data_IF_071595954460
#
_entry.id   IF_071595954460
#
_cell.length_a   1.000
_cell.length_b   1.000
_cell.length_c   1.000
_cell.angle_alpha   90.00
_cell.angle_beta   90.00
_cell.angle_gamma   90.00
#
_symmetry.space_group_name_H-M   'P 1'
#
loop_
_entity.id
_entity.type
_entity.pdbx_description
1 polymer ?
#
# COMPACT_ATOMS: atom_id res chain seq x y z
N UNK A 1 43.87 -16.19 -29.42
CA UNK A 1 42.80 -16.01 -30.07
C UNK A 1 41.72 -16.75 -29.54
N UNK A 2 40.45 -16.16 -29.27
CA UNK A 2 39.16 -16.88 -29.04
C UNK A 2 38.88 -18.20 -28.12
N UNK A 3 38.38 -18.37 -27.17
CA UNK A 3 36.98 -18.64 -26.61
C UNK A 3 37.06 -20.53 -27.15
N UNK A 4 36.29 -21.24 -25.95
CA UNK A 4 35.43 -20.65 -25.04
C UNK A 4 34.59 -22.50 -24.45
N UNK A 5 34.11 -22.10 -23.65
CA UNK A 5 32.83 -22.71 -23.09
C UNK A 5 32.85 -24.18 -22.25
N UNK A 6 33.43 -24.68 -21.35
CA UNK A 6 31.91 -25.34 -20.96
C UNK A 6 31.63 -25.21 -19.41
N UNK A 7 31.04 -25.39 -18.45
CA UNK A 7 30.10 -25.55 -17.44
C UNK A 7 31.03 -25.59 -16.02
N UNK A 8 30.34 -24.29 -15.13
CA UNK A 8 29.70 -24.34 -14.26
C UNK A 8 28.86 -23.33 -13.98
N UNK A 9 27.68 -24.21 -14.23
CA UNK A 9 26.38 -23.54 -13.88
C UNK A 9 25.94 -23.47 -12.09
N UNK A 10 25.20 -22.61 -11.61
CA UNK A 10 24.47 -22.74 -10.52
C UNK A 10 25.38 -22.03 -9.49
N UNK A 11 25.91 -21.02 -9.68
CA UNK A 11 26.82 -20.17 -8.08
C UNK A 11 25.38 -19.68 -7.05
N UNK A 12 25.28 -20.20 -6.16
CA UNK A 12 24.49 -19.18 -4.94
C UNK A 12 22.99 -19.48 -4.44
N UNK A 13 22.91 -20.03 -3.96
CA UNK A 13 21.97 -20.24 -2.55
C UNK A 13 22.42 -19.81 -1.99
N UNK A 14 23.02 -18.35 -1.10
CA UNK A 14 22.87 -17.82 0.52
C UNK A 14 22.89 -16.87 0.66
N UNK A 15 21.90 -16.37 1.62
CA UNK A 15 22.00 -14.74 2.29
C UNK A 15 20.42 -13.97 1.70
N UNK A 16 19.56 -14.49 1.89
CA UNK A 16 18.27 -13.59 2.40
C UNK A 16 18.17 -12.33 2.77
N UNK A 17 19.01 -11.33 3.08
CA UNK A 17 18.94 -10.38 3.90
C UNK A 17 18.46 -9.40 2.80
N UNK A 18 16.93 -8.54 2.95
CA UNK A 18 16.50 -7.87 2.02
C UNK A 18 17.14 -6.60 2.39
N UNK A 19 18.04 -6.05 2.00
CA UNK A 19 18.63 -4.60 1.86
C UNK A 19 17.73 -3.55 2.09
N UNK A 20 17.38 -3.18 3.02
CA UNK A 20 16.07 -2.04 3.52
C UNK A 20 17.56 -1.34 3.39
N UNK A 21 17.61 0.07 2.90
CA UNK A 21 18.02 1.21 2.80
C UNK A 21 17.66 1.88 3.96
N UNK A 22 18.40 2.37 4.82
CA UNK A 22 18.05 2.70 6.32
C UNK A 22 16.89 4.37 6.38
N UNK A 23 16.09 3.70 6.72
CA UNK A 23 14.67 4.70 6.35
C UNK A 23 15.37 5.87 6.89
N UNK A 24 15.52 7.26 6.44
CA UNK A 24 15.87 7.87 6.93
C UNK A 24 14.48 9.35 6.75
N UNK A 25 13.62 9.04 8.08
CA UNK A 25 12.61 10.04 7.93
C UNK A 25 13.13 11.12 7.72
N UNK A 26 12.25 12.34 6.45
CA UNK A 26 12.90 12.93 5.87
C UNK A 26 11.67 13.99 6.30
N UNK A 27 11.98 14.57 8.05
CA UNK A 27 10.81 15.39 8.59
C UNK A 27 10.09 15.97 7.48
N UNK A 28 8.55 16.21 7.16
CA UNK A 28 7.72 16.79 6.18
C UNK A 28 7.42 16.40 5.46
N UNK A 29 7.83 15.00 5.06
CA UNK A 29 7.04 14.52 3.90
C UNK A 29 5.47 14.20 4.34
N UNK A 30 4.44 14.30 3.34
CA UNK A 30 3.41 14.16 3.41
C UNK A 30 2.97 12.45 3.18
N UNK A 31 2.15 11.91 4.27
CA UNK A 31 1.28 10.61 3.92
C UNK A 31 -0.04 10.68 3.76
N UNK A 32 -0.33 10.29 2.46
CA UNK A 32 -1.43 10.09 2.01
C UNK A 32 -2.43 8.58 2.22
N UNK A 33 -3.25 8.94 3.11
CA UNK A 33 -4.42 7.94 3.63
C UNK A 33 -5.50 7.65 3.10
N UNK A 34 -6.05 6.87 2.10
CA UNK A 34 -7.12 6.44 1.29
C UNK A 34 -8.54 6.25 2.30
N UNK A 35 -8.83 7.35 1.98
CA UNK A 35 -10.59 7.03 3.08
C UNK A 35 -11.55 6.08 2.41
N UNK A 36 -11.21 4.81 2.47
CA UNK A 36 -11.57 3.46 1.79
C UNK A 36 -11.24 2.29 2.79
N UNK A 37 -12.20 1.18 2.55
CA UNK A 37 -11.72 -0.10 3.51
C UNK A 37 -11.62 0.30 4.92
N UNK A 38 -10.51 -0.01 5.44
CA UNK A 38 -10.53 -0.31 7.14
C UNK A 38 -9.78 0.95 7.64
N UNK A 39 -9.84 2.34 6.65
CA UNK A 39 -9.90 3.47 7.30
C UNK A 39 -10.32 4.41 8.51
N UNK A 40 -11.89 3.94 8.09
CA UNK A 40 -12.82 4.15 9.27
C UNK A 40 -12.72 3.27 11.00
N UNK A 41 -11.79 2.45 10.94
CA UNK A 41 -11.10 1.64 12.09
C UNK A 41 -10.26 2.23 12.30
N UNK A 42 -9.18 2.44 11.61
CA UNK A 42 -7.67 2.83 11.80
C UNK A 42 -6.97 4.00 11.85
N UNK A 43 -7.37 4.70 11.01
CA UNK A 43 -7.55 6.00 10.57
C UNK A 43 -7.12 6.62 12.00
N UNK A 44 -7.58 7.10 13.29
CA UNK A 44 -6.85 7.59 14.31
C UNK A 44 -5.87 6.42 14.80
N UNK A 45 -5.51 5.60 14.92
CA UNK A 45 -3.93 5.20 15.17
C UNK A 45 -3.01 5.46 13.87
N UNK A 46 -3.64 5.16 12.77
CA UNK A 46 -2.66 5.53 11.77
C UNK A 46 -2.01 6.68 11.76
N UNK A 47 -2.75 8.12 11.58
CA UNK A 47 -2.49 9.42 11.77
C UNK A 47 -1.81 9.73 12.91
N UNK A 48 -2.02 9.88 13.87
CA UNK A 48 -1.59 9.65 15.33
C UNK A 48 0.01 8.98 15.32
N UNK A 49 0.50 7.93 14.80
CA UNK A 49 1.63 7.09 14.59
C UNK A 49 2.07 7.33 13.45
N UNK A 50 1.64 8.09 12.81
CA UNK A 50 2.93 8.57 11.28
C UNK A 50 3.17 10.59 11.51
N UNK A 51 2.30 10.99 12.52
CA UNK A 51 2.08 12.28 13.21
C UNK A 51 3.44 12.65 13.64
N UNK A 52 3.21 10.89 14.91
CA UNK A 52 4.32 10.92 15.96
C UNK A 52 5.74 10.66 15.25
N UNK A 53 5.78 9.91 14.43
CA UNK A 53 6.99 9.94 13.19
C UNK A 53 7.38 11.12 12.79
N UNK A 54 6.71 12.53 12.78
CA UNK A 54 7.30 13.60 11.88
C UNK A 54 6.55 13.45 10.17
N UNK A 55 5.89 12.89 10.17
CA UNK A 55 4.99 13.06 8.93
C UNK A 55 4.28 13.99 8.97
N UNK A 56 3.31 14.80 7.82
CA UNK A 56 2.29 15.49 7.27
C UNK A 56 1.28 14.67 7.04
N UNK A 57 0.01 13.82 7.68
CA UNK A 57 -1.02 13.25 7.48
C UNK A 57 -2.25 13.72 6.63
N UNK A 58 -2.30 13.23 5.00
CA UNK A 58 -3.73 13.87 4.38
C UNK A 58 -4.26 12.70 4.27
N UNK A 59 -5.84 12.99 4.71
CA UNK A 59 -6.59 11.74 4.47
C UNK A 59 -7.50 12.37 2.91
N UNK A 60 -8.03 11.44 1.90
CA UNK A 60 -8.96 11.76 0.90
C UNK A 60 -10.31 12.29 1.43
N UNK A 61 -10.70 12.73 0.51
CA UNK A 61 -11.96 13.17 0.56
C UNK A 61 -12.98 12.04 1.02
N UNK A 62 -14.87 12.57 1.56
CA UNK A 62 -15.46 11.40 1.60
C UNK A 62 -15.92 10.97 0.58
N UNK A 63 -15.99 9.67 0.04
CA UNK A 63 -16.20 9.16 -0.72
C UNK A 63 -17.48 9.81 -2.06
N UNK A 64 -17.16 9.92 -3.44
CA UNK A 64 -18.00 10.68 -3.84
C UNK A 64 -18.53 10.15 -5.16
N UNK A 65 -19.35 10.25 -6.34
CA UNK A 65 -19.55 9.56 -7.76
C UNK A 65 -18.01 9.86 -8.10
N UNK A 66 -17.13 10.94 -8.27
CA UNK A 66 -16.14 11.15 -8.69
C UNK A 66 -15.15 10.80 -8.72
N UNK A 67 -15.16 10.48 -6.95
CA UNK A 67 -14.21 9.12 -6.72
C UNK A 67 -14.45 7.72 -7.15
N UNK A 68 -15.70 7.21 -7.45
CA UNK A 68 -15.97 6.15 -7.74
C UNK A 68 -15.87 6.22 -9.14
N UNK A 69 -16.00 6.90 -9.87
CA UNK A 69 -16.15 6.95 -11.64
C UNK A 69 -14.28 7.04 -11.98
N UNK A 70 -13.32 8.05 -10.78
CA UNK A 70 -11.93 7.93 -11.18
C UNK A 70 -11.67 6.52 -10.40
N UNK A 71 -11.61 5.83 -9.76
CA UNK A 71 -11.40 4.53 -9.49
C UNK A 71 -12.08 3.12 -10.81
N UNK A 72 -12.93 3.60 -10.81
CA UNK A 72 -13.33 2.27 -12.19
C UNK A 72 -13.24 2.46 -13.72
N UNK A 73 -12.31 4.00 -13.36
CA UNK A 73 -11.37 4.16 -14.79
C UNK A 73 -10.47 3.77 -14.84
N UNK A 74 -9.46 3.08 -13.89
CA UNK A 74 -8.20 2.53 -13.61
C UNK A 74 -8.39 1.27 -12.91
N UNK A 75 -9.59 0.65 -12.45
CA UNK A 75 -9.26 -0.61 -11.77
C UNK A 75 -9.55 -1.93 -13.04
N UNK A 76 -9.24 -2.92 -12.46
CA UNK A 76 -9.80 -4.03 -13.69
C UNK A 76 -11.19 -4.31 -13.13
N UNK A 77 -11.70 -4.74 -14.54
CA UNK A 77 -12.93 -4.94 -14.35
C UNK A 77 -13.12 -6.45 -13.62
N UNK A 78 -14.53 -6.78 -13.17
CA UNK A 78 -15.12 -7.32 -12.08
C UNK A 78 -14.82 -7.18 -10.40
N UNK A 79 -14.23 -6.19 -10.08
CA UNK A 79 -14.11 -5.84 -8.96
C UNK A 79 -14.67 -5.01 -8.01
N UNK A 80 -15.04 -5.60 -7.01
CA UNK A 80 -16.08 -5.17 -6.17
C UNK A 80 -15.95 -3.45 -5.68
N UNK A 81 -16.97 -2.66 -5.39
CA UNK A 81 -17.01 -1.40 -5.59
C UNK A 81 -16.08 -0.86 -4.20
N UNK A 82 -16.09 -1.47 -3.18
CA UNK A 82 -15.01 -0.71 -2.40
C UNK A 82 -13.70 -0.72 -2.80
N UNK A 83 -12.80 -1.81 -3.42
CA UNK A 83 -12.01 -1.61 -4.38
C UNK A 83 -11.84 -0.59 -5.27
N UNK A 84 -12.75 -0.32 -5.59
CA UNK A 84 -12.86 0.76 -7.15
C UNK A 84 -12.84 1.96 -5.98
N UNK A 85 -13.60 2.04 -5.20
CA UNK A 85 -13.63 3.35 -3.85
C UNK A 85 -11.93 3.57 -3.55
N UNK A 86 -11.28 2.50 -3.31
CA UNK A 86 -9.73 2.46 -3.19
C UNK A 86 -8.70 3.23 -3.55
N UNK A 87 -8.80 2.97 -5.02
CA UNK A 87 -8.81 3.40 -6.54
C UNK A 87 -8.75 4.65 -6.67
N UNK A 88 -9.77 5.14 -6.62
CA UNK A 88 -10.26 6.51 -6.36
C UNK A 88 -9.90 7.34 -5.65
N UNK A 89 -9.42 6.94 -4.26
CA UNK A 89 -9.13 7.75 -3.35
C UNK A 89 -7.67 8.07 -3.61
N UNK A 90 -6.67 6.50 -4.06
CA UNK A 90 -5.25 6.78 -4.30
C UNK A 90 -5.08 7.64 -5.73
N UNK A 91 -5.92 7.80 -6.30
CA UNK A 91 -5.86 8.41 -8.02
C UNK A 91 -6.19 9.91 -7.02
N UNK A 92 -6.81 10.45 -6.65
CA UNK A 92 -7.03 11.74 -5.62
C UNK A 92 -5.60 12.10 -4.54
N UNK A 93 -5.07 10.98 -4.19
CA UNK A 93 -4.09 11.54 -3.22
C UNK A 93 -2.63 11.98 -4.14
N UNK A 94 -2.57 10.88 -5.44
CA UNK A 94 -1.78 11.23 -6.44
C UNK A 94 -0.43 12.31 -6.13
N UNK A 95 -1.56 13.10 -6.33
CA UNK A 95 -0.28 14.38 -6.60
C UNK A 95 -0.62 15.45 -5.63
N UNK A 96 -1.33 15.04 -4.39
CA UNK A 96 -1.15 15.24 -3.21
C UNK A 96 -0.17 15.04 -1.97
N UNK A 97 0.52 14.14 -2.45
CA UNK A 97 1.00 13.33 -0.82
C UNK A 97 1.72 12.48 -1.82
N UNK A 98 3.50 12.65 -1.32
CA UNK A 98 4.69 12.33 -1.61
C UNK A 98 4.28 10.69 -1.31
N UNK A 99 4.05 10.02 -0.77
CA UNK A 99 3.61 8.62 -0.19
C UNK A 99 2.24 8.44 0.00
N UNK A 100 1.42 6.86 -0.41
CA UNK A 100 0.26 6.43 -0.11
C UNK A 100 0.32 5.22 0.51
N UNK A 101 -0.16 5.34 2.04
CA UNK A 101 -0.32 4.37 2.54
C UNK A 101 -1.31 3.14 2.37
N UNK A 102 -1.62 2.20 2.16
CA UNK A 102 -2.31 1.27 2.07
C UNK A 102 -2.29 -0.16 3.32
N UNK A 103 -2.93 -0.12 3.78
CA UNK A 103 -3.10 -0.82 4.67
C UNK A 103 -3.34 -2.59 4.74
N UNK A 104 -2.69 -3.35 4.22
CA UNK A 104 -3.32 -4.68 3.74
C UNK A 104 -3.24 -5.34 5.11
N UNK A 105 -3.93 -5.67 5.77
CA UNK A 105 -4.85 -6.22 6.30
C UNK A 105 -5.26 -7.82 6.30
N UNK A 106 -4.51 -8.93 6.71
CA UNK A 106 -4.93 -10.53 6.33
C UNK A 106 -5.82 -10.88 7.29
N UNK A 107 -5.82 -10.99 8.44
CA UNK A 107 -6.22 -11.25 9.55
C UNK A 107 -6.55 -10.54 10.87
N UNK A 108 -7.15 -9.79 11.27
CA UNK A 108 -7.51 -9.27 12.39
C UNK A 108 -7.88 -9.35 13.80
N UNK A 109 -8.28 -10.84 13.80
CA UNK A 109 -8.39 -11.65 14.95
C UNK A 109 -7.71 -12.14 15.73
N UNK A 110 -7.19 -12.97 16.76
CA UNK A 110 -6.15 -14.12 16.99
C UNK A 110 -6.44 -14.96 17.16
N UNK A 111 -7.43 -15.40 16.53
CA UNK A 111 -8.15 -16.81 16.87
C UNK A 111 -8.22 -17.09 14.84
N UNK A 112 -7.09 -17.61 14.65
CA UNK A 112 -6.39 -17.69 13.08
C UNK A 112 -7.20 -18.42 12.43
N UNK A 113 -8.37 -19.00 12.52
CA UNK A 113 -9.09 -20.24 11.64
C UNK A 113 -10.42 -19.49 10.75
N UNK A 114 -11.43 -18.28 11.14
CA UNK A 114 -11.74 -18.24 10.78
C UNK A 114 -12.73 -16.94 10.33
N UNK A 115 -11.34 -15.76 10.49
CA UNK A 115 -11.80 -14.32 9.36
C UNK A 115 -10.59 -13.88 9.00
N UNK A 116 -10.19 -14.15 7.05
CA UNK A 116 -9.18 -13.41 6.65
C UNK A 116 -9.93 -12.28 5.68
N UNK A 117 -9.43 -11.39 5.49
CA UNK A 117 -9.93 -10.07 4.37
C UNK A 117 -9.53 -10.72 3.09
N UNK A 118 -10.07 -10.71 2.27
CA UNK A 118 -9.19 -11.03 0.93
C UNK A 118 -8.12 -10.37 0.77
N UNK A 119 -7.13 -11.30 0.46
CA UNK A 119 -5.76 -11.05 0.47
C UNK A 119 -5.36 -10.72 -0.84
N UNK A 120 -6.30 -10.74 -2.03
CA UNK A 120 -5.95 -10.69 -3.66
C UNK A 120 -5.76 -9.11 -4.01
N UNK A 121 -6.73 -8.23 -2.82
CA UNK A 121 -6.90 -7.10 -3.42
C UNK A 121 -6.21 -5.85 -2.87
N UNK A 122 -5.18 -6.21 -1.93
CA UNK A 122 -4.13 -4.97 -1.24
C UNK A 122 -3.15 -6.02 -0.74
#
# INVERSE_FOLDING_TARGET
MKNGENGKEAALMETGERAQAPLRVERGMSVGVPRALMFYKYYPFLKTFLEGCGYEVLASPPTNIKILGSGTDVCVDDICVAVKVLFGHVRYLEDKADVVLIPRLVSVEKRDYDTFTCPKLI
#
